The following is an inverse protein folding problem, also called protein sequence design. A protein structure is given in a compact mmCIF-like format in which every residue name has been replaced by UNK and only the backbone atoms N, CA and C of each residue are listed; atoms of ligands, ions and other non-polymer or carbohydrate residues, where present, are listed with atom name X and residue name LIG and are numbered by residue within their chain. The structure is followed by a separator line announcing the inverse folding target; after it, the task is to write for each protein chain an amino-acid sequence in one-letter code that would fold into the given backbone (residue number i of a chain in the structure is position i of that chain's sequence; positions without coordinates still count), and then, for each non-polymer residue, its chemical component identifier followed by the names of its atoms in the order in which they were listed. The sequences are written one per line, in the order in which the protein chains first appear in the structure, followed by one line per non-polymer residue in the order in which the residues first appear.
data_IF_570746141117
#
_entry.id   IF_570746141117
#
_cell.length_a   1.000
_cell.length_b   1.000
_cell.length_c   1.000
_cell.angle_alpha   90.00
_cell.angle_beta   90.00
_cell.angle_gamma   90.00
#
_symmetry.space_group_name_H-M   'P 1'
#
loop_
_entity.id
_entity.type
_entity.pdbx_description
1 polymer ?
#
# COMPACT_ATOMS: atom_id res chain seq x y z
N UNK A 1 6.55 -4.56 11.64
CA UNK A 1 6.24 -4.38 10.50
C UNK A 1 5.37 -5.86 9.66
N UNK A 2 4.20 -5.74 9.33
CA UNK A 2 3.57 -7.58 8.99
C UNK A 2 4.19 -7.98 8.19
N UNK A 3 4.93 -7.37 6.70
CA UNK A 3 5.85 -7.32 5.87
C UNK A 3 5.25 -7.77 4.83
N UNK A 4 3.68 -8.67 4.59
CA UNK A 4 3.22 -8.83 3.69
C UNK A 4 1.89 -8.68 4.06
N UNK A 5 1.05 -7.33 4.03
CA UNK A 5 -0.36 -6.75 4.49
C UNK A 5 -1.05 -6.56 3.38
N UNK A 6 -1.88 -7.31 3.27
CA UNK A 6 -3.51 -7.28 1.80
C UNK A 6 -4.39 -7.76 2.19
N UNK A 7 -5.22 -7.58 2.00
CA UNK A 7 -6.95 -8.26 2.16
C UNK A 7 -7.28 -9.74 2.36
N UNK A 8 -6.32 -10.52 2.18
CA UNK A 8 -6.51 -12.07 2.74
C UNK A 8 -5.93 -11.86 3.67
N UNK A 9 -4.76 -11.47 4.06
CA UNK A 9 -4.04 -11.47 5.50
C UNK A 9 -4.88 -10.97 6.31
N UNK A 10 -6.00 -10.35 6.29
CA UNK A 10 -6.77 -9.87 6.99
C UNK A 10 -8.46 -10.75 7.29
N UNK A 11 -8.51 -11.25 8.45
CA UNK A 11 -9.48 -12.07 8.17
C UNK A 11 -10.57 -11.38 9.52
N UNK A 12 -12.03 -11.62 8.96
CA UNK A 12 -13.18 -11.47 10.59
C UNK A 12 -13.46 -12.94 11.35
N UNK A 13 -13.37 -12.60 12.16
CA UNK A 13 -13.89 -14.01 13.45
C UNK A 13 -14.43 -13.63 14.70
N UNK A 14 -14.78 -14.31 15.83
CA UNK A 14 -15.28 -14.24 17.09
C UNK A 14 -14.71 -13.21 17.41
N UNK A 15 -13.50 -12.91 17.58
CA UNK A 15 -12.69 -12.10 18.04
C UNK A 15 -12.54 -10.41 17.43
N UNK A 16 -13.53 -10.60 16.56
CA UNK A 16 -13.19 -9.20 15.38
C UNK A 16 -11.89 -9.73 13.94
N UNK A 17 -11.58 -8.31 13.62
CA UNK A 17 -10.37 -8.17 12.24
C UNK A 17 -9.59 -9.13 13.18
N UNK A 18 -8.39 -9.67 12.56
CA UNK A 18 -7.45 -10.14 12.48
C UNK A 18 -6.40 -10.21 11.47
N UNK A 19 -5.57 -9.65 12.13
CA UNK A 19 -4.02 -9.87 10.97
C UNK A 19 -3.29 -11.65 11.04
N UNK A 20 -2.96 -11.77 10.38
CA UNK A 20 -2.13 -13.11 10.48
C UNK A 20 -1.39 -13.52 9.05
N UNK A 21 -0.42 -14.38 9.54
CA UNK A 21 0.60 -14.72 8.75
C UNK A 21 1.72 -13.63 8.61
N UNK A 22 2.28 -13.17 9.18
CA UNK A 22 3.34 -11.77 9.51
C UNK A 22 5.02 -12.77 9.16
N UNK A 23 5.38 -11.75 8.28
CA UNK A 23 6.47 -11.90 7.61
C UNK A 23 7.99 -11.49 9.13
N UNK A 24 6.89 -10.42 9.77
CA UNK A 24 7.98 -9.78 10.72
C UNK A 24 9.07 -8.86 11.05
N UNK A 25 8.80 -7.85 10.15
CA UNK A 25 10.16 -7.01 9.69
C UNK A 25 10.41 -5.57 10.83
N UNK A 26 11.60 -4.96 10.25
CA UNK A 26 11.61 -4.25 11.49
C UNK A 26 11.84 -2.77 10.36
N UNK A 27 11.12 -1.54 10.54
CA UNK A 27 11.53 -0.61 9.85
C UNK A 27 10.31 0.45 9.92
N UNK A 28 10.05 1.66 8.95
CA UNK A 28 9.23 2.42 9.79
C UNK A 28 8.44 2.34 9.46
N UNK A 29 7.45 2.56 10.63
CA UNK A 29 5.53 2.24 10.85
C UNK A 29 4.60 1.99 9.71
N UNK A 30 4.97 3.49 8.40
CA UNK A 30 4.36 3.99 7.08
C UNK A 30 4.20 2.87 6.43
N UNK A 31 5.41 2.27 6.30
CA UNK A 31 5.94 1.58 5.57
C UNK A 31 4.82 -0.32 5.68
N UNK A 32 4.72 -0.38 6.73
CA UNK A 32 3.97 -1.23 7.04
C UNK A 32 2.41 -1.71 6.75
N UNK A 33 2.02 -0.35 6.13
CA UNK A 33 0.91 -0.17 5.34
C UNK A 33 0.64 0.00 3.62
N UNK A 34 2.41 -0.15 2.79
CA UNK A 34 2.72 0.21 1.88
C UNK A 34 1.14 -0.43 0.95
N UNK A 35 2.19 -1.79 1.17
CA UNK A 35 1.23 -3.09 0.38
C UNK A 35 -0.11 -2.65 0.00
N UNK A 36 -0.85 -2.25 1.19
CA UNK A 36 -2.16 -2.14 0.74
C UNK A 36 -2.85 -1.01 -0.14
N UNK A 37 -2.12 -0.31 -0.82
CA UNK A 37 -2.03 0.50 -1.83
C UNK A 37 -2.38 0.00 -3.22
N UNK A 38 -1.38 -1.02 -3.31
CA UNK A 38 -1.50 -1.91 -4.59
C UNK A 38 -2.43 -3.24 -4.45
N UNK A 39 -3.35 -3.43 -3.18
CA UNK A 39 -4.57 -4.09 -3.29
C UNK A 39 -5.44 -3.68 -3.11
N UNK A 40 -7.09 -4.56 -3.38
CA UNK A 40 -6.54 -5.79 -4.23
C UNK A 40 -5.58 -6.15 -5.30
N UNK A 41 -5.71 -7.27 -5.53
CA UNK A 41 -5.27 -7.76 -7.09
C UNK A 41 -6.12 -7.72 -7.78
N UNK A 42 -6.20 -7.85 -8.97
CA UNK A 42 -7.61 -7.20 -10.38
C UNK A 42 -8.19 -6.41 -10.05
N UNK A 43 -8.10 -5.40 -9.12
CA UNK A 43 -8.81 -4.08 -9.10
C UNK A 43 -7.94 -3.08 -9.54
N UNK A 44 -7.40 -3.28 -10.32
CA UNK A 44 -7.12 -1.95 -10.83
C UNK A 44 -7.37 -0.50 -10.92
N UNK A 45 -9.16 -0.25 -11.29
CA UNK A 45 -9.72 0.23 -11.30
C UNK A 45 -9.90 1.10 -9.84
N UNK A 46 -9.68 0.22 -8.81
CA UNK A 46 -9.65 0.88 -7.21
C UNK A 46 -7.67 1.51 -6.93
N UNK A 47 -6.87 0.55 -6.93
CA UNK A 47 -5.76 0.94 -7.08
C UNK A 47 -4.91 2.37 -7.91
N UNK A 48 -5.99 2.42 -8.59
CA UNK A 48 -5.31 3.67 -9.77
C UNK A 48 -6.25 5.14 -9.51
N UNK A 49 -7.21 4.44 -8.82
CA UNK A 49 -8.19 5.90 -8.43
C UNK A 49 -7.42 6.61 -7.10
N UNK A 50 -7.39 7.71 -7.95
CA UNK A 50 -6.67 9.23 -6.87
C UNK A 50 -7.29 9.42 -5.65
N UNK A 51 -8.64 9.31 -5.77
CA UNK A 51 -9.30 9.44 -4.56
C UNK A 51 -9.45 8.41 -3.39
N UNK A 52 -9.31 6.89 -3.88
CA UNK A 52 -9.15 6.48 -3.05
C UNK A 52 -7.45 6.28 -1.95
N UNK A 53 -6.98 6.24 -3.17
CA UNK A 53 -5.36 6.70 -3.05
C UNK A 53 -5.19 7.63 -1.67
N UNK A 54 -5.91 9.10 -1.17
CA UNK A 54 -6.17 9.88 -0.83
C UNK A 54 -6.78 9.61 0.11
N UNK A 55 -7.66 9.00 0.13
CA UNK A 55 -8.68 8.33 1.24
C UNK A 55 -7.93 7.37 2.55
N UNK A 56 -7.25 6.77 1.50
CA UNK A 56 -6.38 5.31 2.48
C UNK A 56 -5.06 6.23 2.97
N UNK A 57 -4.34 6.88 2.15
CA UNK A 57 -3.32 8.20 2.76
C UNK A 57 -4.12 8.78 4.19
N UNK A 58 -4.88 9.23 4.34
CA UNK A 58 -6.00 9.73 5.44
C UNK A 58 -5.96 9.18 6.34
N UNK A 59 -6.79 7.98 6.15
CA UNK A 59 -7.37 6.51 6.93
C UNK A 59 -5.69 6.24 7.65
N UNK A 60 -4.73 5.91 6.96
CA UNK A 60 -3.88 4.69 7.40
C UNK A 60 -2.33 6.50 8.51
N UNK A 61 -2.72 7.66 8.07
CA UNK A 61 -1.42 8.38 8.70
C UNK A 61 -2.51 8.68 9.85
N UNK A 62 -3.85 9.11 10.14
CA UNK A 62 -4.75 8.78 11.66
C UNK A 62 -4.35 7.58 12.04
N UNK A 63 -4.39 6.38 11.70
CA UNK A 63 -4.72 5.39 12.62
C UNK A 63 -3.20 4.70 12.76
N UNK A 64 -2.14 5.36 12.04
CA UNK A 64 -0.82 5.42 12.47
C UNK A 64 -0.03 6.48 13.16
N UNK A 65 -0.28 7.19 13.60
CA UNK A 65 0.26 8.45 13.61
C UNK A 65 1.22 8.98 12.76
N UNK A 66 1.19 9.34 11.81
CA UNK A 66 2.38 9.51 10.32
C UNK A 66 1.75 10.56 9.50
N UNK A 67 3.10 11.30 9.01
CA UNK A 67 2.54 11.93 7.76
C UNK A 67 2.21 11.66 6.53
N UNK A 68 1.21 11.47 5.99
CA UNK A 68 0.61 11.10 4.80
C UNK A 68 1.67 11.17 3.85
N UNK A 69 1.75 12.19 3.54
CA UNK A 69 3.33 12.40 2.52
C UNK A 69 4.38 11.90 2.72
N UNK A 70 4.84 11.14 4.06
CA UNK A 70 6.13 10.59 4.11
C UNK A 70 5.40 8.99 3.82
N UNK A 71 4.12 8.40 4.47
CA UNK A 71 3.54 7.21 3.88
C UNK A 71 3.42 7.15 2.47
N UNK A 72 2.51 8.33 1.98
CA UNK A 72 2.76 8.17 0.36
C UNK A 72 4.40 7.85 -0.46
N UNK A 73 5.29 8.40 -0.04
CA UNK A 73 6.67 8.34 -0.50
C UNK A 73 7.14 6.94 -0.03
N UNK A 74 6.66 6.44 0.70
CA UNK A 74 7.18 4.66 1.35
C UNK A 74 6.53 3.71 0.38
N UNK A 75 5.02 3.96 0.16
CA UNK A 75 4.37 3.64 -1.42
C UNK A 75 4.39 3.31 -2.17
N UNK A 76 5.03 4.46 -2.39
CA UNK A 76 5.83 4.41 -4.29
C UNK A 76 6.76 3.67 -3.83
N UNK A 77 7.86 4.39 -2.97
CA UNK A 77 9.26 3.14 -2.53
C UNK A 77 8.64 1.64 -2.77
N UNK A 78 7.80 0.88 -1.98
CA UNK A 78 7.06 0.12 -2.33
C UNK A 78 6.83 -0.37 -3.73
N UNK A 79 5.62 0.05 -4.07
CA UNK A 79 5.84 -0.10 -5.69
C UNK A 79 7.29 -0.36 -6.57
N UNK A 80 7.93 0.75 -6.64
CA UNK A 80 9.16 0.39 -7.30
C UNK A 80 10.38 -1.19 -6.28
N UNK A 81 9.92 -1.45 -5.50
CA UNK A 81 10.60 -2.57 -4.77
C UNK A 81 9.88 -3.85 -5.58
N UNK A 82 8.33 -3.91 -5.73
CA UNK A 82 7.66 -4.66 -6.27
C UNK A 82 7.87 -4.99 -7.10
N UNK A 83 7.72 -3.80 -8.03
CA UNK A 83 8.18 -3.74 -9.57
C UNK A 83 9.76 -4.54 -10.44
N UNK A 84 10.58 -3.99 -9.51
CA UNK A 84 12.09 -4.84 -8.93
C UNK A 84 12.00 -6.11 -9.08
N UNK A 85 11.50 -6.74 -8.06
CA UNK A 85 10.99 -7.71 -7.53
C UNK A 85 10.57 -8.72 -9.17
N UNK A 86 9.08 -8.29 -9.98
CA UNK A 86 8.45 -8.63 -10.29
C UNK A 86 9.00 -9.08 -12.00
N UNK A 87 10.47 -8.15 -12.09
CA UNK A 87 11.09 -7.61 -13.41
C UNK A 87 10.55 -8.54 -14.62
N UNK A 88 10.41 -7.95 -15.43
CA UNK A 88 9.47 -8.41 -16.95
C UNK A 88 8.43 -8.95 -17.24
N UNK A 89 7.74 -8.50 -16.47
CA UNK A 89 6.08 -9.15 -16.52
C UNK A 89 4.91 -7.69 -16.30
N UNK A 90 3.64 -8.69 -16.56
CA UNK A 90 2.67 -7.80 -16.42
C UNK A 90 2.52 -7.13 -15.12
N UNK A 91 2.54 -7.65 -14.13
CA UNK A 91 3.11 -7.33 -12.83
C UNK A 91 3.64 -6.23 -12.49
N UNK A 92 4.83 -6.15 -13.40
CA UNK A 92 6.04 -5.33 -13.12
C UNK A 92 5.34 -3.66 -13.77
N UNK A 93 4.45 -3.76 -14.40
CA UNK A 93 3.98 -2.48 -15.80
C UNK A 93 2.87 -1.91 -14.51
N UNK A 94 1.83 -3.26 -14.03
CA UNK A 94 0.69 -3.01 -12.53
C UNK A 94 1.48 -2.13 -11.54
N UNK A 95 2.45 -2.44 -10.93
CA UNK A 95 3.30 -1.63 -10.08
C UNK A 95 3.77 -0.54 -10.34
N UNK A 96 4.30 -0.19 -11.32
CA UNK A 96 4.74 0.97 -11.41
C UNK A 96 3.64 2.08 -12.14
N UNK A 97 2.20 1.54 -12.74
CA UNK A 97 0.95 2.62 -13.15
C UNK A 97 0.44 3.07 -11.49
N UNK A 98 0.76 1.60 -10.54
CA UNK A 98 -0.06 2.17 -9.02
C UNK A 98 1.23 3.48 -9.09
N UNK A 99 2.41 3.12 -8.50
CA UNK A 99 3.14 3.53 -8.37
C UNK A 99 3.63 5.43 -8.77
N UNK A 100 3.39 5.56 -10.04
CA UNK A 100 2.54 6.30 -11.15
C UNK A 100 1.53 7.58 -10.01
N UNK A 101 0.50 6.88 -10.04
CA UNK A 101 -0.76 7.03 -9.68
C UNK A 101 -0.69 7.89 -8.21
N UNK A 102 0.24 7.15 -7.28
CA UNK A 102 0.86 7.37 -5.67
C UNK A 102 1.42 8.88 -6.07
N UNK A 103 2.37 8.63 -6.54
CA UNK A 103 3.36 9.99 -7.04
C UNK A 103 2.41 11.04 -7.49
N UNK A 104 1.12 11.24 -7.71
CA UNK A 104 0.68 12.22 -8.81
C UNK A 104 -0.43 12.62 -7.01
N UNK A 105 -1.18 12.06 -6.57
CA UNK A 105 -2.06 12.12 -5.66
C UNK A 105 -0.37 12.92 -4.31
N UNK A 106 0.37 12.34 -4.31
CA UNK A 106 1.59 13.05 -3.62
C UNK A 106 1.79 14.25 -3.99
N UNK A 107 1.68 14.32 -4.90
CA UNK A 107 1.98 15.84 -5.78
C UNK A 107 1.21 16.83 -5.65
N UNK A 108 -0.11 16.52 -5.53
CA UNK A 108 -1.29 17.08 -6.33
C UNK A 108 -2.23 17.39 -5.18
N UNK A 109 -2.42 16.59 -3.44
CA UNK A 109 -3.15 16.67 -2.92
C UNK A 109 -2.72 16.80 -1.24
N UNK A 110 -0.98 16.74 -1.41
CA UNK A 110 0.07 16.87 0.06
C UNK A 110 1.02 17.59 -0.60
#
# INVERSE_FOLDING_TARGET
LHGDLHHENIMFSSRGWLVIDPVGLVGEVGFGAANMFYDPADRDDLCLDPRRIAQMADAFSRALDVDPRRLLDQAYAYGCLSAAWNADGEEEQRDLAIAAAIKQVRQTSY
#
